data_IF_962859026973
#
_entry.id   IF_962859026973
#
_cell.length_a   1.000
_cell.length_b   1.000
_cell.length_c   1.000
_cell.angle_alpha   90.00
_cell.angle_beta   90.00
_cell.angle_gamma   90.00
#
_symmetry.space_group_name_H-M   'P 1'
#
loop_
_entity.id
_entity.type
_entity.pdbx_description
1 polymer ?
#
# COMPACT_ATOMS: atom_id res chain seq x y z
N UNK A 1 -4.25 2.86 -17.01
CA UNK A 1 -5.28 2.05 -16.85
C UNK A 1 -5.40 1.67 -18.86
N UNK A 2 -5.91 0.25 -19.05
CA UNK A 2 -6.02 0.06 -20.93
C UNK A 2 -7.67 0.28 -20.84
N UNK A 3 -8.09 -0.07 -22.09
CA UNK A 3 -9.55 -0.41 -21.76
C UNK A 3 -10.07 -1.66 -22.45
N UNK A 4 -8.73 -2.40 -22.69
CA UNK A 4 -9.08 -3.65 -22.72
C UNK A 4 -7.91 -4.98 -22.27
N UNK A 5 -8.25 -6.20 -21.23
CA UNK A 5 -7.71 -6.91 -20.67
C UNK A 5 -7.18 -7.64 -21.79
N UNK A 6 -7.77 -7.82 -22.78
CA UNK A 6 -6.67 -9.04 -23.86
C UNK A 6 -5.37 -8.12 -24.38
N UNK A 7 -5.63 -7.05 -24.40
CA UNK A 7 -4.79 -6.34 -24.97
C UNK A 7 -3.10 -6.04 -23.72
N UNK A 8 -3.83 -5.92 -22.47
CA UNK A 8 -2.63 -5.91 -21.38
C UNK A 8 -2.45 -7.43 -21.62
N UNK A 9 -2.84 -8.40 -22.02
CA UNK A 9 -2.52 -10.02 -21.49
C UNK A 9 -1.48 -9.93 -22.81
N UNK A 10 -1.95 -9.83 -24.33
CA UNK A 10 -1.48 -10.13 -25.41
C UNK A 10 -0.27 -9.08 -26.11
N UNK A 11 -0.24 -8.00 -25.48
CA UNK A 11 0.42 -6.79 -26.23
C UNK A 11 1.06 -6.59 -25.47
N UNK A 12 0.52 -5.54 -24.19
CA UNK A 12 1.75 -5.17 -23.53
C UNK A 12 2.52 -5.51 -22.58
N UNK A 13 1.99 -7.11 -21.66
CA UNK A 13 2.73 -8.09 -21.00
C UNK A 13 4.26 -8.42 -21.54
N UNK A 14 3.96 -8.84 -23.07
CA UNK A 14 5.11 -9.33 -23.81
C UNK A 14 5.91 -8.53 -23.90
N UNK A 15 5.54 -7.12 -24.57
CA UNK A 15 6.55 -6.08 -24.92
C UNK A 15 7.27 -5.39 -23.84
N UNK A 16 6.37 -5.77 -22.28
CA UNK A 16 7.67 -5.20 -21.34
C UNK A 16 8.32 -6.48 -21.20
N UNK A 17 7.65 -7.64 -21.19
CA UNK A 17 8.94 -8.91 -20.87
C UNK A 17 10.09 -9.07 -21.34
N UNK A 18 9.60 -8.69 -23.18
CA UNK A 18 10.86 -8.69 -23.98
C UNK A 18 11.95 -7.47 -23.42
N UNK A 19 11.44 -6.00 -23.32
CA UNK A 19 12.37 -4.80 -22.98
C UNK A 19 13.11 -5.28 -21.77
N UNK A 20 12.56 -5.94 -20.97
CA UNK A 20 13.38 -6.45 -19.53
C UNK A 20 13.99 -7.24 -19.66
N UNK A 21 13.96 -8.53 -20.33
CA UNK A 21 14.98 -9.33 -21.17
C UNK A 21 16.33 -9.06 -21.64
N UNK A 22 16.42 -7.61 -22.31
CA UNK A 22 17.50 -7.47 -23.03
C UNK A 22 18.65 -6.65 -21.76
N UNK A 23 18.09 -6.78 -20.82
CA UNK A 23 18.34 -6.25 -19.35
C UNK A 23 18.72 -7.08 -18.37
N UNK A 24 18.27 -8.60 -18.48
CA UNK A 24 18.62 -9.57 -17.67
C UNK A 24 17.60 -9.74 -16.72
N UNK A 25 16.30 -8.96 -16.94
CA UNK A 25 15.41 -8.99 -16.04
C UNK A 25 13.81 -9.63 -16.61
N UNK A 26 13.52 -10.01 -15.70
CA UNK A 26 12.11 -11.34 -16.10
C UNK A 26 11.06 -10.40 -14.78
N UNK A 27 10.19 -10.63 -15.35
CA UNK A 27 8.25 -10.16 -14.98
C UNK A 27 8.30 -11.72 -13.82
N UNK A 28 7.97 -11.51 -12.80
CA UNK A 28 7.68 -12.29 -11.52
C UNK A 28 6.22 -12.40 -12.18
N UNK A 29 6.12 -14.09 -12.27
CA UNK A 29 4.78 -14.30 -12.04
C UNK A 29 3.42 -14.32 -11.38
N UNK A 30 4.16 -14.36 -9.86
CA UNK A 30 3.16 -14.63 -8.97
C UNK A 30 3.16 -13.00 -8.68
N UNK A 31 4.06 -12.45 -8.91
CA UNK A 31 3.82 -10.92 -8.18
C UNK A 31 2.47 -10.10 -9.31
N UNK A 32 2.66 -10.48 -10.31
CA UNK A 32 1.96 -9.76 -11.68
C UNK A 32 0.01 -9.63 -11.90
N UNK A 33 -0.41 -9.30 -11.93
CA UNK A 33 -1.55 -9.48 -12.16
C UNK A 33 -2.21 -8.38 -12.81
N UNK A 34 -2.80 -8.63 -13.41
CA UNK A 34 -4.27 -7.92 -14.13
C UNK A 34 -5.68 -7.63 -13.43
N UNK A 35 -5.57 -6.94 -12.77
CA UNK A 35 -7.21 -6.44 -12.23
C UNK A 35 -8.59 -5.44 -12.93
N UNK A 36 -9.23 -5.46 -12.88
CA UNK A 36 -10.37 -4.37 -12.87
C UNK A 36 -10.06 -2.98 -11.88
N UNK A 37 -10.54 -1.99 -11.72
CA UNK A 37 -10.12 -1.09 -11.05
C UNK A 37 -11.32 -1.09 -10.26
N UNK A 38 -12.35 -2.00 -10.34
CA UNK A 38 -13.43 -1.87 -9.29
C UNK A 38 -12.99 -2.95 -8.31
N UNK A 39 -11.98 -3.90 -8.90
CA UNK A 39 -11.53 -4.57 -7.39
C UNK A 39 -10.65 -3.85 -6.77
N UNK A 40 -10.07 -3.19 -7.75
CA UNK A 40 -8.17 -2.30 -6.79
C UNK A 40 -7.43 -3.32 -7.18
N UNK A 41 -5.95 -2.44 -6.80
CA UNK A 41 -4.70 -2.99 -6.59
C UNK A 41 -4.20 -1.99 -5.56
N UNK A 42 -3.13 -2.41 -4.54
CA UNK A 42 -2.18 -1.74 -3.44
C UNK A 42 -1.06 -1.60 -4.09
N UNK A 43 -0.67 -0.42 -4.43
CA UNK A 43 0.32 0.33 -4.70
C UNK A 43 1.38 1.24 -4.05
N UNK A 44 2.29 1.25 -3.75
CA UNK A 44 2.99 1.89 -2.44
C UNK A 44 2.43 2.34 -1.24
N UNK A 45 2.03 1.19 -0.57
CA UNK A 45 0.87 1.20 0.53
C UNK A 45 -0.43 2.13 0.32
N UNK A 46 -0.57 2.03 -0.96
CA UNK A 46 -1.93 2.96 -1.13
C UNK A 46 -2.99 1.65 -1.95
N UNK A 47 -4.28 1.86 -1.32
CA UNK A 47 -5.22 0.65 -2.32
C UNK A 47 -5.88 2.19 -3.24
N UNK A 48 -5.75 1.59 -4.59
CA UNK A 48 -6.53 2.36 -5.69
C UNK A 48 -7.64 1.72 -6.10
N UNK A 49 -8.85 2.14 -5.60
CA UNK A 49 -10.19 1.35 -6.44
C UNK A 49 -11.55 2.14 -6.55
N UNK A 50 -12.05 2.35 -8.05
CA UNK A 50 -13.13 2.58 -8.06
C UNK A 50 -14.34 1.75 -7.19
N UNK A 51 -15.32 3.06 -6.37
CA UNK A 51 -16.82 2.55 -5.98
C UNK A 51 -17.64 3.33 -6.69
N UNK A 52 -18.53 2.52 -7.61
CA UNK A 52 -20.27 3.20 -7.84
C UNK A 52 -19.34 4.56 -9.17
N UNK A 53 -18.47 4.10 -10.06
CA UNK A 53 -17.62 5.31 -10.26
C UNK A 53 -16.55 6.47 -10.02
N UNK A 54 -16.44 6.74 -8.80
CA UNK A 54 -15.61 7.26 -7.99
C UNK A 54 -14.58 6.57 -7.61
N UNK A 55 -13.39 7.44 -7.88
CA UNK A 55 -12.05 6.66 -7.27
C UNK A 55 -11.95 7.19 -6.01
N UNK A 56 -11.47 6.13 -5.26
CA UNK A 56 -10.87 6.42 -3.73
C UNK A 56 -9.73 5.92 -3.31
N UNK A 57 -8.46 6.60 -3.24
CA UNK A 57 -7.31 6.33 -3.08
C UNK A 57 -6.84 6.27 -1.17
N UNK A 58 -6.69 5.07 -1.18
CA UNK A 58 -6.82 4.97 0.75
C UNK A 58 -5.52 4.32 1.32
N UNK A 59 -5.19 4.47 2.33
CA UNK A 59 -4.19 3.45 2.77
C UNK A 59 -4.58 1.79 2.75
N UNK A 60 -3.61 1.44 2.49
CA UNK A 60 -3.71 -0.03 2.03
C UNK A 60 -3.64 -0.64 2.96
N UNK A 61 -4.86 -1.57 3.40
CA UNK A 61 -5.03 -2.90 4.76
C UNK A 61 -3.66 -3.72 5.23
N UNK A 62 -3.10 -3.73 4.48
CA UNK A 62 -1.75 -4.56 4.39
C UNK A 62 -0.27 -3.43 5.47
N UNK A 63 -0.73 -2.32 4.73
CA UNK A 63 0.21 -1.27 5.14
C UNK A 63 -0.07 -0.79 6.70
N UNK A 64 -1.14 -0.83 6.64
CA UNK A 64 -1.88 -0.03 7.90
C UNK A 64 -1.76 -0.97 9.17
N UNK A 65 -2.20 -2.69 8.94
CA UNK A 65 -2.28 -4.05 9.86
C UNK A 65 -0.84 -3.95 10.46
N UNK A 66 0.48 -3.97 9.41
CA UNK A 66 1.61 -3.60 9.37
C UNK A 66 2.29 -2.33 10.26
N UNK A 67 1.76 -1.29 9.95
CA UNK A 67 2.05 -0.10 11.09
C UNK A 67 1.47 -0.65 12.29
N UNK A 68 0.17 -0.83 12.37
CA UNK A 68 0.10 -1.05 13.90
C UNK A 68 0.39 -2.76 14.67
N UNK A 69 0.90 -3.55 13.42
CA UNK A 69 2.02 -4.61 14.29
C UNK A 69 3.22 -4.23 14.86
N UNK A 70 3.76 -3.37 13.84
CA UNK A 70 5.12 -3.03 14.28
C UNK A 70 5.15 -1.52 15.90
N UNK A 71 3.76 -1.06 16.05
CA UNK A 71 3.54 -0.20 17.17
C UNK A 71 3.12 -1.11 18.01
N UNK A 72 2.52 -2.23 17.68
CA UNK A 72 2.36 -3.12 19.18
C UNK A 72 3.61 -4.14 19.19
N UNK A 73 4.53 -4.05 18.59
CA UNK A 73 5.59 -4.48 19.49
C UNK A 73 6.47 -3.60 19.75
N UNK A 74 6.55 -2.23 19.13
CA UNK A 74 7.09 -1.62 20.15
C UNK A 74 7.02 -1.46 21.27
N UNK A 75 5.43 -0.94 21.81
CA UNK A 75 4.80 -1.00 23.04
C UNK A 75 5.53 -2.44 23.99
N UNK A 76 5.31 -3.53 23.51
CA UNK A 76 5.74 -5.05 23.92
C UNK A 76 6.88 -4.75 24.45
N UNK A 77 7.55 -3.91 23.39
CA UNK A 77 9.04 -4.33 23.94
C UNK A 77 9.95 -3.37 24.84
N UNK A 78 9.08 -2.40 25.41
CA UNK A 78 9.25 -1.08 25.88
C UNK A 78 8.28 -0.79 27.14
N UNK A 79 7.53 -2.38 27.52
CA UNK A 79 6.43 -2.23 28.78
C UNK A 79 7.39 -1.39 29.96
N UNK A 80 8.43 -1.68 30.35
CA UNK A 80 9.34 -1.17 31.85
C UNK A 80 9.34 0.48 31.73
N UNK A 81 8.85 1.02 30.52
CA UNK A 81 9.23 2.47 30.43
C UNK A 81 7.93 2.97 31.11
N UNK A 82 8.91 4.35 31.53
CA UNK A 82 8.34 5.41 32.19
C UNK A 82 6.51 6.05 30.83
N UNK A 83 5.41 5.69 31.05
CA UNK A 83 4.49 5.74 30.26
C UNK A 83 4.86 7.74 28.73
N UNK A 84 5.43 8.35 29.58
CA UNK A 84 6.18 9.31 28.80
C UNK A 84 7.00 9.44 27.85
N UNK A 85 7.90 8.53 28.50
CA UNK A 85 9.45 8.22 27.37
C UNK A 85 8.17 7.16 26.32
N UNK A 86 7.76 6.37 26.47
CA UNK A 86 7.02 6.01 25.60
C UNK A 86 6.44 6.84 24.41
N UNK A 87 5.47 7.80 25.11
CA UNK A 87 5.03 8.88 24.29
C UNK A 87 5.89 9.61 23.49
N UNK A 88 6.85 9.59 23.81
CA UNK A 88 8.04 10.25 22.77
C UNK A 88 8.53 9.54 21.60
N UNK A 89 8.92 7.95 21.59
CA UNK A 89 8.99 7.22 21.13
C UNK A 89 7.58 7.11 20.02
N UNK A 90 6.17 7.07 20.68
CA UNK A 90 5.17 6.74 19.76
C UNK A 90 5.36 7.92 19.02
N UNK A 91 4.75 8.95 19.10
CA UNK A 91 4.41 9.99 18.58
C UNK A 91 5.11 10.61 17.01
N UNK A 92 6.81 10.30 17.14
CA UNK A 92 6.99 10.44 15.95
C UNK A 92 6.47 9.52 14.71
N UNK A 93 6.36 8.06 15.31
CA UNK A 93 6.03 7.43 13.92
C UNK A 93 4.59 7.63 13.67
N UNK A 94 3.68 7.79 14.41
CA UNK A 94 2.15 8.55 14.45
C UNK A 94 1.97 9.53 13.12
N UNK A 95 3.02 10.60 13.93
CA UNK A 95 3.72 11.62 12.58
C UNK A 95 3.19 11.87 11.44
N UNK A 96 4.42 10.85 11.47
CA UNK A 96 5.32 9.84 10.15
C UNK A 96 4.22 9.57 9.41
N UNK A 97 3.23 8.68 10.02
CA UNK A 97 2.80 7.86 8.98
C UNK A 97 1.46 8.83 8.98
N UNK A 98 0.48 9.41 9.85
CA UNK A 98 -0.01 10.48 9.01
C UNK A 98 0.61 11.41 7.70
N UNK A 99 1.42 11.97 7.96
CA UNK A 99 2.66 12.96 7.39
C UNK A 99 2.11 12.12 5.78
N UNK A 100 2.31 10.85 5.82
CA UNK A 100 2.68 10.04 4.64
C UNK A 100 1.16 9.67 4.07
N UNK A 101 -0.02 9.27 4.40
CA UNK A 101 -1.19 9.36 4.12
C UNK A 101 -2.14 10.88 4.17
N UNK A 102 -1.61 11.60 4.19
CA UNK A 102 -2.34 13.24 4.53
C UNK A 102 -2.54 13.83 3.27
N UNK A 103 -2.31 13.29 1.99
CA UNK A 103 -2.96 13.25 0.69
C UNK A 103 -4.04 12.78 -0.12
N UNK A 104 -4.41 11.07 0.71
CA UNK A 104 -5.46 10.75 -0.13
C UNK A 104 -6.66 10.92 1.18
N UNK A 105 -7.56 9.97 1.04
CA UNK A 105 -8.64 9.73 1.36
C UNK A 105 -8.54 8.57 2.57
N UNK A 106 -8.29 8.89 3.79
CA UNK A 106 -7.25 8.77 5.35
C UNK A 106 -8.37 8.69 6.33
N UNK A 107 -9.47 9.70 6.13
CA UNK A 107 -10.41 10.15 7.46
C UNK A 107 -10.46 8.49 8.24
N UNK A 108 -11.12 7.80 7.58
CA UNK A 108 -11.81 6.82 8.03
C UNK A 108 -10.79 5.52 8.48
N UNK A 109 -9.58 5.61 8.01
CA UNK A 109 -8.36 4.87 8.48
C UNK A 109 -7.48 5.52 9.44
N UNK A 110 -7.73 6.50 9.56
CA UNK A 110 -7.29 7.76 10.29
C UNK A 110 -8.12 7.31 12.19
N UNK A 111 -8.51 7.09 11.85
CA UNK A 111 -9.72 7.09 13.31
C UNK A 111 -9.53 5.47 13.25
N UNK A 112 -9.33 4.68 12.72
CA UNK A 112 -9.45 2.87 13.63
C UNK A 112 -7.74 2.96 13.70
N UNK A 113 -6.63 3.35 13.58
CA UNK A 113 -5.86 3.83 13.91
C UNK A 113 -5.58 4.75 15.10
#
# INVERSE_FOLDING_TARGET
>A
TCASKEVLENDIKPLIADFLAVRGLTLSEEKTHITHINDGFDFLGFNHRKYKGKLLIKPSKANTLTFLSNLRGLIKKHVTLPVNDLIKLINPKLRGWSNYYRHCVAKQVFRYV
#
